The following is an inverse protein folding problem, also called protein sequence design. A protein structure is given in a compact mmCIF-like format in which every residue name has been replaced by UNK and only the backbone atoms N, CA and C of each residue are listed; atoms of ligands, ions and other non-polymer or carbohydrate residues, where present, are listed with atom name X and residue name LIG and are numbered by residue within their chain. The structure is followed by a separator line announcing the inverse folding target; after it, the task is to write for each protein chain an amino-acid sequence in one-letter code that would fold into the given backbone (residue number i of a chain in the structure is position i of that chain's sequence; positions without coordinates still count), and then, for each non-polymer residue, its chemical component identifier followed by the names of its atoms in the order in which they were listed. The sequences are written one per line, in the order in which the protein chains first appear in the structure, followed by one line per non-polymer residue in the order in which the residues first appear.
data_IF_336162115410
#
_entry.id   IF_336162115410
#
_cell.length_a   1.000
_cell.length_b   1.000
_cell.length_c   1.000
_cell.angle_alpha   90.00
_cell.angle_beta   90.00
_cell.angle_gamma   90.00
#
_symmetry.space_group_name_H-M   'P 1'
#
loop_
_entity.id
_entity.type
_entity.pdbx_description
1 polymer ?
#
# COMPACT_ATOMS: atom_id res chain seq x y z
N UNK A 1 32.37 -22.98 17.47
CA UNK A 1 31.98 -23.71 16.51
C UNK A 1 32.82 -24.43 15.91
N UNK A 2 33.12 -25.64 15.12
CA UNK A 2 34.20 -25.96 13.97
C UNK A 2 33.77 -25.75 13.33
N UNK A 3 34.71 -24.91 12.29
CA UNK A 3 34.57 -24.43 10.43
C UNK A 3 34.15 -25.13 9.85
N UNK A 4 32.89 -25.65 9.20
CA UNK A 4 33.06 -26.74 8.07
C UNK A 4 33.47 -26.13 6.58
N UNK A 5 33.95 -27.02 6.08
CA UNK A 5 34.64 -26.36 4.87
C UNK A 5 33.06 -26.54 3.91
N UNK A 6 32.93 -24.79 2.96
CA UNK A 6 32.43 -25.39 2.22
C UNK A 6 32.65 -25.36 0.90
N UNK A 7 33.70 -26.07 0.50
CA UNK A 7 34.92 -26.13 -0.57
C UNK A 7 33.82 -27.50 -1.47
N UNK A 8 33.37 -28.73 -0.98
CA UNK A 8 32.14 -29.58 -1.40
C UNK A 8 31.17 -29.18 -1.89
N UNK A 9 30.38 -27.64 -1.21
CA UNK A 9 29.12 -27.14 -1.22
C UNK A 9 29.24 -26.39 -2.53
N UNK A 10 30.57 -26.36 -3.03
CA UNK A 10 30.61 -25.22 -4.20
C UNK A 10 29.54 -25.16 -5.09
N UNK A 11 28.62 -26.49 -5.92
CA UNK A 11 27.86 -26.22 -7.04
C UNK A 11 26.86 -26.08 -6.20
N UNK A 12 26.10 -26.51 -5.08
CA UNK A 12 24.82 -25.97 -4.38
C UNK A 12 24.60 -24.71 -4.22
N UNK A 13 26.07 -24.08 -3.60
CA UNK A 13 26.16 -22.36 -3.50
C UNK A 13 26.04 -21.80 -5.09
N UNK A 14 26.62 -21.65 -5.99
CA UNK A 14 26.26 -21.84 -7.12
C UNK A 14 24.76 -21.45 -8.24
N UNK A 15 24.75 -22.94 -7.61
CA UNK A 15 22.78 -23.24 -8.34
C UNK A 15 21.88 -21.92 -7.12
N UNK A 16 22.01 -22.13 -5.62
CA UNK A 16 21.09 -20.89 -5.05
C UNK A 16 21.72 -19.91 -5.36
N UNK A 17 22.62 -19.35 -5.72
CA UNK A 17 22.89 -18.33 -5.92
C UNK A 17 22.06 -17.47 -7.17
N UNK A 18 22.45 -18.57 -8.11
CA UNK A 18 21.90 -18.25 -9.58
C UNK A 18 19.78 -18.34 -9.88
N UNK A 19 19.45 -18.74 -8.45
CA UNK A 19 18.15 -18.66 -8.27
C UNK A 19 17.75 -17.82 -6.86
N UNK A 20 18.74 -16.48 -6.55
CA UNK A 20 18.36 -15.61 -5.98
C UNK A 20 18.67 -15.68 -4.11
N UNK A 21 19.27 -16.80 -3.75
CA UNK A 21 18.96 -16.65 -2.66
C UNK A 21 19.72 -16.00 -1.76
N UNK A 22 19.88 -15.68 -0.89
CA UNK A 22 20.49 -14.61 0.13
C UNK A 22 21.59 -15.35 0.69
N UNK A 23 22.24 -14.41 1.11
CA UNK A 23 23.50 -15.05 1.88
C UNK A 23 23.05 -15.56 3.36
N UNK A 24 22.51 -14.47 4.05
CA UNK A 24 21.62 -15.22 5.17
C UNK A 24 21.00 -16.88 5.04
N UNK A 25 20.36 -16.72 4.16
CA UNK A 25 19.62 -17.93 3.43
C UNK A 25 20.78 -19.67 3.58
N UNK A 26 21.75 -18.67 2.72
CA UNK A 26 22.68 -20.21 2.48
C UNK A 26 23.57 -20.55 3.87
N UNK A 27 23.72 -19.18 4.30
CA UNK A 27 24.43 -19.27 5.68
C UNK A 27 23.78 -20.38 6.90
N UNK A 28 22.59 -20.55 6.75
CA UNK A 28 21.96 -20.92 7.81
C UNK A 28 21.46 -22.57 7.48
N UNK A 29 21.01 -22.96 5.99
CA UNK A 29 21.26 -24.08 5.43
C UNK A 29 22.71 -24.89 5.92
N UNK A 30 23.64 -23.93 5.24
CA UNK A 30 24.93 -24.86 5.42
C UNK A 30 25.30 -25.02 7.02
N UNK A 31 24.45 -24.22 8.04
CA UNK A 31 25.56 -24.09 9.33
C UNK A 31 26.21 -23.59 9.56
N UNK A 32 26.68 -22.35 8.44
CA UNK A 32 27.74 -21.81 8.52
C UNK A 32 27.71 -19.81 9.07
N UNK A 33 28.63 -18.94 8.70
CA UNK A 33 27.96 -17.41 8.98
C UNK A 33 27.93 -16.68 7.15
N UNK A 34 27.24 -15.96 7.74
CA UNK A 34 26.89 -15.06 6.59
C UNK A 34 28.12 -14.68 6.09
N UNK A 35 29.21 -13.64 6.85
CA UNK A 35 30.18 -13.54 6.68
C UNK A 35 31.37 -14.54 5.89
N UNK A 36 31.03 -16.12 6.06
CA UNK A 36 31.67 -17.43 5.34
C UNK A 36 30.81 -17.66 3.88
N UNK A 37 30.19 -16.94 4.29
CA UNK A 37 29.06 -17.44 2.63
C UNK A 37 29.82 -16.52 1.76
N UNK A 38 30.00 -15.08 1.96
CA UNK A 38 30.45 -13.93 1.70
C UNK A 38 31.87 -14.13 1.19
N UNK A 39 32.42 -14.07 2.01
CA UNK A 39 33.90 -14.50 1.54
C UNK A 39 34.44 -15.79 0.47
N UNK A 40 33.83 -17.01 0.73
CA UNK A 40 33.68 -17.67 -0.03
C UNK A 40 33.08 -17.73 -1.48
N UNK A 41 32.07 -16.67 -1.81
CA UNK A 41 31.41 -16.26 -2.44
C UNK A 41 32.84 -15.16 -3.73
N UNK A 42 33.46 -14.31 -2.79
CA UNK A 42 34.20 -13.31 -3.43
C UNK A 42 35.35 -14.51 -4.20
N UNK A 43 36.11 -15.49 -3.08
CA UNK A 43 36.89 -16.33 -3.52
C UNK A 43 36.65 -16.82 -4.83
N UNK A 44 35.61 -17.31 -5.04
CA UNK A 44 34.83 -18.29 -6.29
C UNK A 44 34.15 -17.69 -7.26
N UNK A 45 34.05 -16.20 -6.94
CA UNK A 45 33.75 -15.18 -7.92
C UNK A 45 32.39 -15.81 -8.36
N UNK A 46 31.19 -15.92 -7.36
CA UNK A 46 30.06 -16.02 -7.14
C UNK A 46 29.03 -14.81 -6.82
N UNK A 47 29.58 -13.52 -7.06
CA UNK A 47 28.28 -12.44 -6.84
C UNK A 47 27.50 -12.35 -7.82
N UNK A 48 26.25 -11.63 -7.43
CA UNK A 48 25.08 -11.48 -8.41
C UNK A 48 24.78 -11.41 -9.35
N UNK A 49 26.20 -10.05 -9.82
CA UNK A 49 26.69 -9.79 -10.96
C UNK A 49 27.86 -9.32 -11.26
N UNK A 50 28.42 -9.19 -12.11
CA UNK A 50 29.88 -8.30 -12.06
C UNK A 50 29.36 -6.86 -12.23
N UNK A 51 29.36 -6.44 -11.30
CA UNK A 51 29.50 -4.66 -10.29
C UNK A 51 30.75 -4.57 -11.13
N UNK A 52 30.90 -3.80 -12.11
CA UNK A 52 32.11 -3.58 -12.04
C UNK A 52 32.86 -2.40 -11.06
N UNK A 53 34.38 -2.93 -10.61
CA UNK A 53 34.70 -1.02 -10.21
C UNK A 53 34.67 0.04 -10.68
N UNK A 54 33.33 0.45 -10.86
CA UNK A 54 33.41 1.53 -11.71
C UNK A 54 32.39 2.62 -10.22
N UNK A 55 33.67 2.81 -9.63
CA UNK A 55 34.01 3.89 -8.70
C UNK A 55 34.65 4.95 -9.23
N UNK A 56 34.36 5.81 -9.96
CA UNK A 56 34.81 7.11 -10.54
C UNK A 56 34.08 7.90 -11.53
N UNK A 57 32.96 7.62 -12.15
CA UNK A 57 32.11 8.49 -13.09
C UNK A 57 31.24 8.68 -12.03
N UNK A 58 30.61 9.48 -11.16
CA UNK A 58 29.41 10.29 -10.83
C UNK A 58 29.13 11.62 -11.94
N UNK A 59 28.78 11.12 -12.77
CA UNK A 59 27.60 11.86 -13.13
C UNK A 59 27.26 12.72 -12.57
N UNK A 60 27.23 14.35 -12.72
CA UNK A 60 26.36 15.29 -11.68
C UNK A 60 25.19 14.34 -11.40
N UNK A 61 24.88 13.87 -9.99
CA UNK A 61 23.42 13.46 -9.64
C UNK A 61 22.53 14.40 -9.91
N UNK A 62 21.72 13.73 -11.00
CA UNK A 62 20.41 15.10 -11.76
C UNK A 62 19.57 14.39 -10.26
N UNK A 63 19.59 15.64 -9.77
CA UNK A 63 18.90 15.39 -8.72
C UNK A 63 16.83 15.04 -8.96
N UNK A 64 16.63 14.07 -9.06
CA UNK A 64 15.24 13.42 -9.66
C UNK A 64 14.14 14.32 -9.03
N UNK A 65 14.40 14.13 -7.99
CA UNK A 65 13.49 14.81 -6.99
C UNK A 65 12.92 16.18 -7.70
N UNK A 66 14.33 17.27 -7.44
CA UNK A 66 13.90 18.41 -8.34
C UNK A 66 13.60 18.23 -9.39
N UNK A 67 13.41 17.66 -10.21
CA UNK A 67 12.86 17.27 -11.59
C UNK A 67 11.32 16.99 -11.74
N UNK A 68 11.01 16.18 -10.78
CA UNK A 68 9.31 15.72 -10.55
C UNK A 68 8.67 16.94 -9.78
N UNK A 69 9.25 17.79 -8.85
CA UNK A 69 8.95 18.57 -8.12
C UNK A 69 8.55 20.34 -8.79
N UNK A 70 9.53 20.21 -10.29
CA UNK A 70 9.22 21.35 -10.97
C UNK A 70 8.04 20.66 -12.36
N UNK A 71 7.75 19.62 -12.30
CA UNK A 71 6.83 19.01 -13.38
C UNK A 71 5.68 19.30 -12.64
N UNK A 72 5.22 18.50 -11.39
CA UNK A 72 4.47 18.97 -10.38
C UNK A 72 3.53 20.36 -10.87
N UNK A 73 4.68 21.21 -10.15
CA UNK A 73 4.75 22.66 -9.96
C UNK A 73 4.02 23.12 -11.42
N UNK A 74 4.83 23.17 -12.52
CA UNK A 74 4.11 23.32 -13.59
C UNK A 74 2.76 22.84 -14.14
N UNK A 75 2.05 21.43 -13.62
CA UNK A 75 1.08 21.06 -14.25
C UNK A 75 -0.04 21.75 -13.19
N UNK A 76 -0.01 22.05 -11.53
CA UNK A 76 -0.75 23.10 -11.36
C UNK A 76 -0.93 24.08 -11.15
N UNK A 77 0.03 25.05 -11.56
CA UNK A 77 0.16 26.15 -12.53
C UNK A 77 -0.78 26.48 -13.35
N UNK A 78 -1.27 25.46 -14.69
CA UNK A 78 -1.33 25.28 -15.72
C UNK A 78 -2.83 25.11 -15.19
N UNK A 79 -3.28 23.94 -14.09
CA UNK A 79 -4.65 23.78 -13.89
C UNK A 79 -5.55 24.97 -13.13
N UNK A 80 -4.26 25.61 -12.36
CA UNK A 80 -5.05 26.52 -12.36
C UNK A 80 -5.25 28.39 -13.10
N UNK A 81 -4.21 28.12 -14.09
CA UNK A 81 -4.65 28.95 -14.95
C UNK A 81 -6.17 28.58 -15.82
N UNK A 82 -6.34 27.48 -15.86
CA UNK A 82 -7.56 26.58 -16.65
C UNK A 82 -8.96 26.99 -16.09
N UNK A 83 -8.75 26.79 -14.53
CA UNK A 83 -10.06 27.10 -13.69
C UNK A 83 -10.18 28.42 -13.48
N UNK A 84 -8.81 29.53 -13.50
CA UNK A 84 -9.12 30.81 -13.46
C UNK A 84 -9.96 31.42 -15.15
N UNK A 85 -9.80 30.85 -15.88
CA UNK A 85 -10.06 30.73 -17.58
C UNK A 85 -11.67 30.83 -17.03
N UNK A 86 -12.35 29.59 -16.48
CA UNK A 86 -13.06 28.48 -17.01
C UNK A 86 -14.07 29.14 -16.05
N UNK A 87 -13.44 30.16 -14.92
CA UNK A 87 -14.59 30.90 -13.83
C UNK A 87 -14.55 32.19 -14.00
N UNK A 88 -13.50 33.16 -15.14
CA UNK A 88 -13.67 33.96 -16.12
C UNK A 88 -15.38 33.80 -16.87
N UNK A 89 -15.11 32.78 -17.84
CA UNK A 89 -15.61 32.65 -18.80
C UNK A 89 -17.06 32.18 -18.29
N UNK A 90 -17.48 31.88 -17.18
CA UNK A 90 -18.84 31.45 -16.01
C UNK A 90 -19.28 32.89 -15.54
N UNK A 91 -18.16 33.98 -14.86
CA UNK A 91 -18.45 35.06 -14.59
C UNK A 91 -19.08 35.81 -15.95
N UNK A 92 -18.37 35.82 -16.92
CA UNK A 92 -18.86 36.49 -18.52
C UNK A 92 -20.37 36.00 -19.00
N UNK A 93 -20.64 34.90 -18.49
CA UNK A 93 -21.68 33.97 -19.08
C UNK A 93 -22.82 35.04 -18.32
N UNK A 94 -22.22 34.82 -17.02
CA UNK A 94 -23.18 35.20 -15.45
C UNK A 94 -24.11 36.50 -16.12
N UNK A 95 -22.60 37.43 -16.25
CA UNK A 95 -23.06 38.87 -16.60
C UNK A 95 -23.71 38.64 -17.69
N UNK A 96 -23.38 38.30 -18.95
CA UNK A 96 -24.18 38.58 -20.04
C UNK A 96 -25.30 37.40 -20.03
N UNK A 97 -26.17 37.11 -19.29
CA UNK A 97 -27.38 36.47 -18.73
C UNK A 97 -28.35 37.43 -17.87
N UNK A 98 -27.31 38.01 -17.18
CA UNK A 98 -28.06 38.99 -16.22
C UNK A 98 -28.40 40.33 -17.04
N UNK A 99 -27.90 40.73 -18.04
CA UNK A 99 -27.85 41.86 -18.98
C UNK A 99 -28.89 41.69 -19.83
N UNK A 100 -29.02 40.35 -20.37
CA UNK A 100 -29.99 39.72 -21.00
C UNK A 100 -31.54 39.96 -20.17
N UNK A 101 -31.48 39.40 -19.11
CA UNK A 101 -32.69 39.37 -18.06
C UNK A 101 -33.07 40.63 -17.69
N UNK A 102 -32.29 41.74 -17.49
CA UNK A 102 -32.87 43.07 -17.12
C UNK A 102 -33.03 43.59 -18.63
N UNK A 103 -32.43 43.64 -19.49
CA UNK A 103 -32.94 43.99 -20.94
C UNK A 103 -34.74 43.36 -21.39
N UNK A 104 -34.72 42.16 -20.69
CA UNK A 104 -36.23 41.62 -21.01
C UNK A 104 -37.28 42.02 -20.02
N UNK A 105 -36.65 43.25 -18.72
CA UNK A 105 -37.77 43.69 -17.88
C UNK A 105 -38.22 42.40 -16.88
N UNK A 106 -37.10 41.15 -17.08
CA UNK A 106 -37.96 40.47 -15.98
C UNK A 106 -36.97 40.55 -14.60
N UNK A 107 -37.96 41.39 -13.73
CA UNK A 107 -37.62 41.08 -12.39
C UNK A 107 -37.64 39.47 -11.61
N UNK A 108 -36.49 39.53 -10.72
CA UNK A 108 -36.48 38.64 -9.75
C UNK A 108 -37.24 38.27 -9.07
N UNK A 109 -38.21 36.75 -9.98
CA UNK A 109 -38.88 35.72 -9.73
C UNK A 109 -37.67 34.48 -8.86
N UNK A 110 -37.73 34.42 -7.75
CA UNK A 110 -37.05 33.66 -7.13
C UNK A 110 -38.11 32.20 -6.53
N UNK A 111 -37.92 31.53 -7.33
CA UNK A 111 -38.99 30.66 -7.53
C UNK A 111 -38.71 29.51 -6.50
N UNK A 112 -38.91 29.39 -5.50
CA UNK A 112 -39.02 28.29 -4.39
C UNK A 112 -39.49 27.11 -4.84
N UNK A 113 -38.96 26.43 -5.71
CA UNK A 113 -39.65 25.10 -6.02
C UNK A 113 -39.52 24.09 -4.62
N UNK A 114 -40.69 24.11 -4.33
CA UNK A 114 -41.61 23.29 -3.03
C UNK A 114 -42.07 22.16 -4.30
N UNK A 115 -42.14 20.96 -4.32
CA UNK A 115 -42.46 19.71 -4.10
C UNK A 115 -43.72 19.40 -5.43
N UNK A 116 -43.27 18.73 -6.28
CA UNK A 116 -44.62 17.61 -6.82
C UNK A 116 -43.65 16.20 -6.66
N UNK A 117 -44.46 14.92 -5.89
CA UNK A 117 -43.67 14.22 -5.85
C UNK A 117 -44.59 13.02 -7.29
N UNK A 118 -43.70 12.74 -7.86
CA UNK A 118 -44.27 11.22 -9.02
C UNK A 118 -43.82 10.04 -8.89
N UNK A 119 -44.72 9.01 -9.36
CA UNK A 119 -45.43 7.68 -8.68
C UNK A 119 -44.07 6.44 -8.79
N UNK A 120 -44.26 5.62 -7.65
CA UNK A 120 -43.82 4.17 -7.88
C UNK A 120 -43.42 3.58 -8.55
N UNK A 121 -42.48 3.04 -9.70
CA UNK A 121 -42.60 1.90 -10.75
C UNK A 121 -41.46 0.81 -9.67
N UNK A 122 -42.81 -0.52 -9.73
CA UNK A 122 -42.53 -1.80 -8.79
C UNK A 122 -41.31 -2.65 -10.12
N UNK A 123 -40.29 -3.30 -9.88
CA UNK A 123 -39.55 -4.47 -10.43
C UNK A 123 -39.13 -4.44 -11.20
N UNK A 124 -37.89 -4.63 -11.47
CA UNK A 124 -37.24 -5.63 -11.92
C UNK A 124 -35.79 -6.04 -11.38
N UNK A 125 -36.32 -7.55 -10.81
CA UNK A 125 -35.20 -8.35 -10.90
C UNK A 125 -33.90 -8.60 -11.58
N UNK A 126 -32.81 -8.38 -10.96
CA UNK A 126 -31.82 -8.10 -11.41
C UNK A 126 -30.50 -8.32 -10.83
N UNK A 127 -31.06 -9.62 -9.90
CA UNK A 127 -28.94 -9.48 -9.29
C UNK A 127 -27.82 -9.98 -9.99
N UNK A 128 -26.47 -9.05 -9.39
CA UNK A 128 -25.31 -9.85 -10.00
C UNK A 128 -24.52 -8.76 -8.61
N UNK A 129 -23.86 -9.86 -8.42
CA UNK A 129 -23.37 -9.44 -6.62
C UNK A 129 -22.63 -8.10 -6.65
N UNK A 130 -22.90 -7.21 -5.97
CA UNK A 130 -22.08 -6.48 -5.42
C UNK A 130 -21.26 -7.14 -4.56
N UNK A 131 -19.96 -7.41 -5.17
CA UNK A 131 -18.42 -8.02 -4.57
C UNK A 131 -18.27 -7.29 -3.68
N UNK A 132 -18.46 -7.88 -1.87
CA UNK A 132 -18.58 -7.18 -0.73
C UNK A 132 -17.10 -6.59 -0.85
N UNK A 133 -17.31 -5.25 -0.86
CA UNK A 133 -16.07 -4.22 -0.76
C UNK A 133 -15.61 -4.46 0.76
N UNK A 134 -14.67 -5.66 0.78
CA UNK A 134 -14.05 -5.32 2.38
C UNK A 134 -13.03 -3.77 2.54
N UNK A 135 -14.34 -3.34 3.24
CA UNK A 135 -13.93 -2.15 3.89
C UNK A 135 -12.26 -2.30 4.12
N UNK A 136 -11.32 -1.46 3.24
CA UNK A 136 -9.97 -1.50 3.83
C UNK A 136 -10.13 -1.22 5.48
N UNK A 137 -9.90 -2.01 6.71
CA UNK A 137 -9.49 -1.39 8.02
C UNK A 137 -8.60 -0.98 7.80
N UNK A 138 -8.27 0.09 9.16
CA UNK A 138 -7.40 0.42 9.14
C UNK A 138 -6.68 0.47 10.62
N UNK A 139 -5.37 0.26 10.45
CA UNK A 139 -4.70 0.09 11.77
C UNK A 139 -3.27 1.00 11.28
N UNK A 140 -3.23 1.83 13.07
CA UNK A 140 -1.95 2.24 13.10
C UNK A 140 -0.69 1.72 13.96
N UNK A 141 0.50 1.53 13.84
CA UNK A 141 1.15 0.83 15.15
C UNK A 141 2.12 2.13 15.51
N UNK A 142 2.07 2.54 16.62
CA UNK A 142 2.71 3.43 17.62
C UNK A 142 3.94 2.99 18.48
N UNK A 143 4.88 3.53 19.03
CA UNK A 143 6.14 3.86 19.61
C UNK A 143 5.92 4.81 20.59
N UNK A 144 5.34 4.41 21.70
CA UNK A 144 5.06 5.12 23.04
C UNK A 144 6.27 5.06 24.00
N UNK A 145 6.67 6.14 24.89
CA UNK A 145 6.77 5.96 26.13
C UNK A 145 7.03 4.53 26.95
N UNK A 146 5.95 3.80 27.12
CA UNK A 146 5.12 2.79 27.84
C UNK A 146 5.36 1.58 27.01
N UNK A 147 6.09 1.60 25.27
CA UNK A 147 5.91 0.36 24.20
C UNK A 147 5.73 1.06 22.88
N UNK A 148 5.42 -0.93 22.74
CA UNK A 148 4.65 -0.59 21.10
C UNK A 148 2.61 -0.65 21.69
N UNK A 149 1.89 0.45 20.93
CA UNK A 149 0.59 -0.03 20.80
C UNK A 149 -0.06 -0.02 19.09
N UNK A 150 -0.92 -0.95 18.77
CA UNK A 150 -1.77 -1.66 17.81
C UNK A 150 -2.54 -0.67 17.76
N UNK A 151 -3.37 0.43 17.13
CA UNK A 151 -4.27 1.38 17.40
C UNK A 151 -5.15 0.61 15.85
N UNK A 152 -6.76 0.35 15.95
CA UNK A 152 -7.44 -0.33 15.46
C UNK A 152 -8.49 0.64 14.62
N UNK A 153 -9.06 0.61 13.75
CA UNK A 153 -10.39 1.65 13.43
C UNK A 153 -11.44 1.02 14.27
N UNK A 154 -12.24 1.86 15.18
CA UNK A 154 -13.97 1.46 15.45
C UNK A 154 -14.85 0.59 14.73
N UNK A 155 -14.28 0.93 13.71
CA UNK A 155 -15.32 0.10 12.50
C UNK A 155 -14.75 -0.87 12.65
N UNK A 156 -13.83 -1.96 13.03
CA UNK A 156 -13.48 -3.49 13.06
C UNK A 156 -14.51 -4.06 14.15
N UNK A 157 -14.76 -3.32 14.92
CA UNK A 157 -15.79 -3.80 15.86
C UNK A 157 -17.52 -3.95 15.45
N UNK A 158 -17.94 -3.37 14.33
CA UNK A 158 -19.00 -3.26 13.81
C UNK A 158 -18.98 -4.46 12.70
N UNK A 159 -17.77 -4.99 12.27
CA UNK A 159 -17.49 -6.05 11.42
C UNK A 159 -17.85 -7.30 11.41
N UNK A 160 -18.70 -7.73 10.74
CA UNK A 160 -19.57 -8.79 10.84
C UNK A 160 -18.35 -10.20 10.93
N UNK A 161 -17.58 -10.14 10.22
CA UNK A 161 -15.81 -11.61 10.12
C UNK A 161 -15.44 -10.87 11.52
N UNK A 162 -15.54 -10.03 11.96
CA UNK A 162 -14.79 -9.88 13.23
C UNK A 162 -15.75 -10.58 14.17
N UNK A 163 -16.91 -10.21 14.27
CA UNK A 163 -18.41 -10.59 15.45
C UNK A 163 -18.52 -11.94 15.40
N UNK A 164 -18.22 -12.44 13.68
CA UNK A 164 -18.40 -13.92 14.15
C UNK A 164 -17.11 -14.77 14.33
N UNK A 165 -15.66 -14.19 14.43
CA UNK A 165 -14.25 -15.34 14.50
C UNK A 165 -13.61 -14.80 15.37
N UNK A 166 -14.34 -13.53 16.55
CA UNK A 166 -13.62 -13.26 17.14
C UNK A 166 -14.37 -12.40 18.48
N UNK A 167 -15.81 -12.65 18.13
CA UNK A 167 -17.01 -12.66 19.77
C UNK A 167 -16.46 -13.51 20.70
N UNK A 168 -15.67 -13.13 21.50
CA UNK A 168 -15.58 -13.75 23.06
C UNK A 168 -13.97 -13.44 23.49
N UNK A 169 -13.36 -13.70 22.12
CA UNK A 169 -11.59 -13.55 22.37
C UNK A 169 -10.99 -12.64 22.93
N UNK A 170 -10.80 -12.04 24.02
CA UNK A 170 -10.18 -11.02 24.20
C UNK A 170 -8.80 -10.80 24.38
N UNK A 171 -7.90 -12.23 24.46
CA UNK A 171 -6.50 -12.64 23.96
C UNK A 171 -6.03 -13.39 23.10
N UNK A 172 -5.59 -12.35 22.19
CA UNK A 172 -4.73 -12.50 21.20
C UNK A 172 -3.12 -12.26 21.03
N UNK A 173 -2.51 -12.83 20.14
CA UNK A 173 -1.36 -13.42 20.02
C UNK A 173 -0.82 -12.13 18.63
N UNK A 174 -0.01 -11.50 18.75
CA UNK A 174 0.42 -10.64 17.55
C UNK A 174 2.25 -10.93 17.39
N UNK A 175 2.45 -11.35 15.91
CA UNK A 175 3.33 -11.68 15.48
C UNK A 175 3.97 -10.71 14.27
N UNK A 176 4.81 -10.11 14.53
CA UNK A 176 5.08 -9.39 13.48
C UNK A 176 6.53 -9.82 13.01
N UNK A 177 6.23 -9.85 11.97
CA UNK A 177 7.41 -10.21 10.73
C UNK A 177 8.02 -9.38 10.08
N UNK A 178 9.10 -10.01 9.29
CA UNK A 178 9.48 -8.44 8.57
C UNK A 178 8.93 -8.02 6.95
N UNK A 179 8.12 -9.04 6.53
CA UNK A 179 6.74 -8.66 5.47
C UNK A 179 5.52 -8.60 6.01
N UNK A 180 5.09 -8.77 7.08
CA UNK A 180 3.55 -8.94 7.50
C UNK A 180 3.54 -9.46 8.83
N UNK A 181 2.26 -8.86 9.03
CA UNK A 181 1.80 -8.74 10.40
C UNK A 181 0.93 -10.09 10.89
N UNK A 182 0.74 -10.92 11.94
CA UNK A 182 0.01 -11.70 12.13
C UNK A 182 -0.80 -12.57 13.62
N UNK A 183 -1.87 -12.03 13.01
CA UNK A 183 -2.88 -11.64 14.51
C UNK A 183 -3.51 -12.73 14.69
N UNK A 184 -3.58 -13.73 15.44
CA UNK A 184 -3.80 -15.12 15.80
C UNK A 184 -4.71 -15.22 17.56
N UNK A 185 -6.04 -15.91 17.39
CA UNK A 185 -6.20 -16.49 18.93
C UNK A 185 -5.63 -16.65 19.95
N UNK A 186 -5.63 -16.54 21.09
CA UNK A 186 -4.77 -16.91 22.08
C UNK A 186 -5.50 -18.52 22.34
N UNK A 187 -4.84 -19.53 22.05
CA UNK A 187 -5.00 -20.69 22.14
C UNK A 187 -5.46 -22.01 21.07
N UNK A 188 -4.89 -21.47 19.62
CA UNK A 188 -5.48 -22.17 18.77
C UNK A 188 -3.82 -22.92 17.99
N UNK A 189 -2.75 -22.53 18.90
CA UNK A 189 -1.78 -23.42 18.22
C UNK A 189 -1.85 -24.70 18.61
N UNK A 190 -2.49 -25.24 19.32
CA UNK A 190 -2.23 -26.45 19.99
C UNK A 190 -2.97 -27.84 18.95
N UNK A 191 -3.90 -27.82 18.31
CA UNK A 191 -4.67 -28.55 17.92
C UNK A 191 -4.86 -28.73 16.23
N UNK A 192 -3.78 -28.15 15.43
CA UNK A 192 -3.79 -28.25 14.23
C UNK A 192 -2.36 -28.78 13.93
N UNK A 193 -1.89 -30.03 14.27
CA UNK A 193 -0.46 -30.50 14.07
C UNK A 193 -0.80 -32.37 14.66
N UNK A 194 -2.01 -32.77 14.45
CA UNK A 194 -2.06 -34.26 15.23
C UNK A 194 -3.20 -35.02 14.18
N UNK A 195 -2.66 -34.86 12.73
CA UNK A 195 -3.21 -36.52 11.69
C UNK A 195 -2.66 -36.77 10.64
N UNK A 196 -1.67 -37.18 10.92
CA UNK A 196 -1.24 -38.08 9.55
C UNK A 196 0.23 -38.34 9.67
N UNK A 197 0.39 -39.90 9.89
CA UNK A 197 0.90 -41.09 9.86
C UNK A 197 0.40 -42.22 10.37
#
# INVERSE_FOLDING_TARGET
MTRRSLKPQLNQIRTWVRQGRTDAWIAHQLETTVQQVETFKREHELTVDGAPEAAADFQPEVDLRAEDDALIAAELEAEEARRAEEEAARAEEAAARAAERAARGEEEVEEEAEGERAPRRRGRRGGRGRGRRTTALEGSFDHGEEGYGLWLDPAIAENAVYAEHWAGHRPVVVTVEEDRIIIQRAGETEDESGDEE
#
